data_IF_557573202565
#
_entry.id   IF_557573202565
#
_cell.length_a   1.000
_cell.length_b   1.000
_cell.length_c   1.000
_cell.angle_alpha   90.00
_cell.angle_beta   90.00
_cell.angle_gamma   90.00
#
_symmetry.space_group_name_H-M   'P 1'
#
loop_
_entity.id
_entity.type
_entity.pdbx_description
1 polymer ?
#
# COMPACT_ATOMS: atom_id res chain seq x y z
N UNK A 1 -13.26 -2.83 -13.01
CA UNK A 1 -12.17 -2.55 -13.60
C UNK A 1 -11.28 -1.51 -12.76
N UNK A 2 -10.26 -2.17 -12.06
CA UNK A 2 -9.35 -2.91 -12.32
C UNK A 2 -8.77 -3.76 -11.04
N UNK A 3 -9.02 -4.97 -10.66
CA UNK A 3 -8.71 -5.52 -9.98
C UNK A 3 -7.64 -6.29 -10.32
N UNK A 4 -6.83 -5.38 -10.06
CA UNK A 4 -5.25 -5.80 -10.75
C UNK A 4 -4.72 -6.99 -9.56
N UNK A 5 -4.45 -8.18 -10.05
CA UNK A 5 -3.73 -9.00 -8.93
C UNK A 5 -2.56 -9.19 -8.87
N UNK A 6 -2.25 -8.28 -7.65
CA UNK A 6 -0.39 -7.42 -7.67
C UNK A 6 -0.02 -9.19 -7.16
N UNK A 7 1.36 -9.26 -7.22
CA UNK A 7 2.02 -10.34 -7.41
C UNK A 7 2.79 -9.58 -5.41
N UNK A 8 2.28 -10.30 -4.46
CA UNK A 8 3.05 -9.66 -3.13
C UNK A 8 3.59 -10.82 -2.68
N UNK A 9 4.04 -11.85 -3.77
CA UNK A 9 4.85 -12.93 -3.37
C UNK A 9 5.37 -13.32 -4.50
N UNK A 10 6.72 -13.63 -5.11
CA UNK A 10 7.54 -14.09 -6.13
C UNK A 10 7.63 -15.80 -5.73
N UNK A 11 7.27 -16.46 -7.21
CA UNK A 11 7.57 -18.15 -6.89
C UNK A 11 9.21 -17.85 -7.23
N UNK A 12 10.16 -17.08 -7.57
CA UNK A 12 11.34 -17.40 -7.42
C UNK A 12 12.11 -16.44 -6.41
N UNK A 13 13.61 -17.30 -5.37
CA UNK A 13 13.48 -16.41 -4.75
C UNK A 13 14.85 -15.82 -4.47
N UNK A 14 15.00 -15.40 -5.71
CA UNK A 14 16.04 -14.84 -6.27
C UNK A 14 15.21 -13.37 -6.75
N UNK A 15 13.45 -13.00 -7.06
CA UNK A 15 12.87 -12.11 -7.59
C UNK A 15 12.21 -11.90 -6.07
N UNK A 16 12.01 -10.44 -6.45
CA UNK A 16 11.06 -9.66 -5.45
C UNK A 16 9.75 -8.96 -6.21
N UNK A 17 8.51 -8.59 -5.45
CA UNK A 17 7.61 -8.12 -5.96
C UNK A 17 8.04 -6.35 -6.22
N UNK A 18 8.26 -6.28 -7.37
CA UNK A 18 8.58 -4.69 -7.79
C UNK A 18 6.95 -3.80 -8.22
N UNK A 19 6.45 -3.44 -7.66
CA UNK A 19 5.18 -2.60 -7.73
C UNK A 19 4.21 -3.59 -8.23
N UNK A 20 4.16 -4.47 -7.58
CA UNK A 20 3.27 -5.79 -8.04
C UNK A 20 3.40 -6.80 -9.53
N UNK A 21 4.86 -6.16 -9.70
CA UNK A 21 5.55 -7.48 -10.52
C UNK A 21 6.96 -8.12 -10.22
N UNK A 22 6.68 -9.43 -10.21
CA UNK A 22 8.08 -10.29 -10.36
C UNK A 22 9.29 -9.56 -10.91
N UNK A 23 10.24 -9.39 -10.04
CA UNK A 23 11.77 -9.14 -11.46
C UNK A 23 13.13 -9.01 -10.45
N UNK A 24 14.28 -9.24 -11.30
CA UNK A 24 15.04 -9.69 -10.32
C UNK A 24 15.88 -8.85 -10.42
N UNK A 25 16.86 -8.23 -9.57
CA UNK A 25 17.41 -7.83 -9.05
C UNK A 25 18.38 -6.86 -10.39
N UNK A 26 18.89 -7.89 -11.33
CA UNK A 26 19.71 -7.20 -12.23
C UNK A 26 18.88 -6.78 -13.45
N UNK A 27 17.82 -6.96 -13.61
CA UNK A 27 17.29 -6.81 -15.04
C UNK A 27 16.57 -5.34 -14.86
N UNK A 28 16.72 -4.11 -14.24
CA UNK A 28 16.83 -3.16 -14.28
C UNK A 28 17.90 -2.00 -13.93
N UNK A 29 18.04 -1.01 -15.25
CA UNK A 29 19.40 -0.02 -15.10
C UNK A 29 19.37 0.84 -13.60
N UNK A 30 18.65 0.79 -12.73
CA UNK A 30 18.27 1.45 -11.65
C UNK A 30 18.19 0.09 -10.24
N UNK A 31 18.75 -0.38 -9.75
CA UNK A 31 18.18 -1.15 -8.13
C UNK A 31 17.14 -0.48 -7.65
N UNK A 32 15.97 -1.17 -7.87
CA UNK A 32 14.75 -0.60 -6.61
C UNK A 32 15.21 -0.90 -5.25
N UNK A 33 16.23 -2.38 -5.12
CA UNK A 33 16.31 -2.50 -4.14
C UNK A 33 17.92 -2.93 -3.98
N UNK A 34 18.14 -2.22 -2.91
CA UNK A 34 19.76 -2.25 -2.29
C UNK A 34 19.99 -3.63 -1.73
N UNK A 35 19.34 -4.73 -1.12
CA UNK A 35 19.89 -5.44 -1.15
C UNK A 35 20.55 -6.69 -1.51
N UNK A 36 21.46 -6.92 -1.48
CA UNK A 36 22.20 -8.08 -2.68
C UNK A 36 23.14 -9.17 -1.65
N UNK A 37 22.78 -10.70 -1.71
CA UNK A 37 21.77 -10.99 -2.75
C UNK A 37 20.27 -11.00 -2.03
N UNK A 38 18.93 -11.07 -3.00
CA UNK A 38 17.95 -11.29 -2.59
C UNK A 38 17.97 -12.67 -2.61
N UNK A 39 16.92 -12.74 -0.57
CA UNK A 39 16.94 -13.89 -0.20
C UNK A 39 15.65 -13.68 0.00
N UNK A 40 15.09 -15.21 -0.11
CA UNK A 40 13.44 -15.47 -0.09
C UNK A 40 12.36 -14.87 -0.66
N UNK A 41 13.37 -14.31 -1.57
CA UNK A 41 11.91 -12.98 -2.41
C UNK A 41 11.72 -11.84 -2.09
N UNK A 42 12.45 -11.42 -0.86
CA UNK A 42 12.39 -10.32 -0.32
C UNK A 42 13.33 -9.64 -0.79
N UNK A 43 12.85 -7.93 -0.55
CA UNK A 43 13.77 -7.39 -0.18
C UNK A 43 13.30 -6.41 0.91
N UNK A 44 14.63 -6.29 1.58
CA UNK A 44 14.82 -5.43 2.80
C UNK A 44 14.78 -4.14 2.46
N UNK A 45 15.85 -3.68 1.92
CA UNK A 45 16.17 -2.10 1.93
C UNK A 45 15.43 -1.76 0.51
N UNK A 46 14.84 -0.71 0.26
CA UNK A 46 14.12 -0.20 -1.27
C UNK A 46 15.19 1.32 -1.84
N UNK A 47 15.38 1.27 -2.91
CA UNK A 47 15.66 2.61 -3.17
C UNK A 47 15.08 3.96 -2.79
N UNK A 48 15.95 4.83 -2.69
CA UNK A 48 14.64 6.18 -2.30
C UNK A 48 13.55 6.20 -3.28
N UNK A 49 12.38 6.79 -2.64
CA UNK A 49 11.06 6.61 -3.44
C UNK A 49 10.44 5.65 -3.98
N UNK A 50 11.40 4.41 -2.88
CA UNK A 50 10.58 3.41 -3.20
C UNK A 50 10.47 2.97 -1.23
N UNK A 51 9.04 2.48 -1.03
CA UNK A 51 9.03 1.65 0.48
C UNK A 51 8.66 0.23 0.33
N UNK A 52 8.47 -0.15 1.13
CA UNK A 52 8.59 -1.93 1.82
C UNK A 52 7.31 -2.13 1.89
N UNK A 53 6.71 -3.19 1.02
CA UNK A 53 5.50 -3.41 1.66
C UNK A 53 5.27 -5.17 1.36
N UNK A 54 5.22 -6.27 1.74
CA UNK A 54 4.94 -7.32 1.82
C UNK A 54 6.38 -8.38 1.33
N UNK A 55 6.79 -7.83 1.60
CA UNK A 55 8.68 -7.71 0.84
C UNK A 55 8.78 -7.56 0.08
N UNK A 56 7.99 -6.64 -1.29
CA UNK A 56 8.39 -5.90 -2.16
C UNK A 56 8.40 -4.08 -2.04
N UNK A 57 9.52 -3.94 -3.41
CA UNK A 57 9.18 -2.48 -3.45
C UNK A 57 8.37 -1.79 -4.15
N UNK A 58 7.70 -0.81 -3.74
CA UNK A 58 6.54 -0.23 -4.15
C UNK A 58 7.12 1.64 -4.57
N UNK A 59 6.70 1.73 -5.58
CA UNK A 59 6.98 3.53 -5.74
C UNK A 59 5.32 4.60 -5.38
N UNK A 60 5.83 5.35 -4.75
CA UNK A 60 4.97 6.38 -4.55
C UNK A 60 3.80 7.06 -5.67
N UNK A 61 4.73 7.08 -6.70
CA UNK A 61 3.85 7.93 -7.65
C UNK A 61 3.68 6.60 -8.86
N UNK A 62 3.39 5.42 -8.55
CA UNK A 62 2.95 4.24 -9.69
C UNK A 62 2.12 3.38 -8.65
N UNK A 63 1.00 3.75 -9.55
CA UNK A 63 0.27 2.43 -9.29
C UNK A 63 0.82 0.41 -9.50
N UNK A 64 0.73 -0.22 -8.34
CA UNK A 64 -0.29 0.29 -7.39
C UNK A 64 0.06 0.93 -6.06
N UNK A 65 1.44 1.15 -5.78
CA UNK A 65 2.09 1.82 -4.63
C UNK A 65 1.46 2.85 -4.23
N UNK A 66 1.24 4.34 -5.32
CA UNK A 66 0.69 5.44 -4.85
C UNK A 66 -0.49 5.59 -3.91
N UNK A 67 -1.61 4.08 -3.79
CA UNK A 67 -2.92 3.77 -3.16
C UNK A 67 -2.52 3.16 -2.05
N UNK A 68 -1.11 3.26 -1.74
CA UNK A 68 -0.56 2.83 -0.33
C UNK A 68 -0.08 3.91 0.43
N UNK A 69 0.82 4.49 -0.49
CA UNK A 69 1.93 5.29 0.11
C UNK A 69 2.42 6.85 -0.49
N UNK A 70 2.23 7.82 -0.17
CA UNK A 70 1.71 8.90 -0.83
C UNK A 70 3.04 9.22 -0.74
N UNK A 71 4.28 9.35 0.16
CA UNK A 71 5.46 9.42 0.31
C UNK A 71 6.21 8.55 0.67
N UNK A 72 7.69 8.74 0.47
CA UNK A 72 8.40 7.21 1.08
C UNK A 72 10.01 7.77 0.96
N UNK A 73 10.89 9.28 1.48
CA UNK A 73 11.51 9.43 0.63
C UNK A 73 13.00 8.75 0.79
N UNK A 74 12.72 8.09 2.12
CA UNK A 74 14.02 7.47 2.78
C UNK A 74 14.44 6.03 2.52
N UNK A 75 13.76 5.73 1.06
CA UNK A 75 13.43 4.24 0.85
C UNK A 75 13.97 3.16 1.62
N UNK A 76 12.51 2.67 1.99
CA UNK A 76 11.82 1.97 3.08
C UNK A 76 10.89 1.78 3.77
N UNK A 77 10.70 2.75 4.85
CA UNK A 77 9.17 2.74 5.32
C UNK A 77 8.38 3.93 4.74
N UNK A 78 7.39 3.71 4.39
CA UNK A 78 6.14 5.01 4.44
C UNK A 78 6.59 6.03 4.98
N UNK A 79 6.38 7.01 4.67
CA UNK A 79 6.18 8.23 5.85
C UNK A 79 5.12 8.65 5.16
N UNK A 80 3.84 8.66 4.66
CA UNK A 80 2.60 9.48 4.50
C UNK A 80 1.83 7.90 3.41
N UNK A 81 1.13 7.19 4.40
CA UNK A 81 0.19 6.41 4.12
C UNK A 81 -0.66 6.90 2.93
N UNK A 82 -1.66 6.25 2.06
CA UNK A 82 -2.29 6.92 1.61
C UNK A 82 -3.82 6.66 2.18
N UNK A 83 -5.09 7.20 1.51
CA UNK A 83 -6.59 7.00 2.01
C UNK A 83 -6.97 5.73 2.00
N UNK A 84 -7.08 5.24 2.98
CA UNK A 84 -8.44 3.65 3.48
C UNK A 84 -6.69 3.02 4.03
N UNK A 85 -4.98 3.53 4.22
CA UNK A 85 -3.80 2.78 4.97
C UNK A 85 -3.38 3.74 6.49
N UNK A 86 -3.49 2.76 7.54
CA UNK A 86 -2.90 3.23 8.43
C UNK A 86 -1.70 3.06 8.74
N UNK A 87 -0.26 4.14 8.80
CA UNK A 87 0.90 3.94 9.14
C UNK A 87 1.63 4.06 10.77
N UNK A 88 1.41 2.77 10.79
CA UNK A 88 1.67 2.74 12.41
C UNK A 88 3.44 2.00 12.51
N UNK A 89 4.55 2.83 12.60
CA UNK A 89 5.95 2.75 13.30
C UNK A 89 6.45 2.08 11.98
N UNK A 90 6.03 2.24 10.96
CA UNK A 90 6.25 2.14 9.71
C UNK A 90 5.90 0.81 9.01
N UNK A 91 4.24 -0.01 10.06
CA UNK A 91 3.58 -1.06 9.32
C UNK A 91 2.34 -0.53 8.87
N UNK A 92 2.24 -0.29 7.72
CA UNK A 92 0.92 -0.47 6.79
C UNK A 92 0.25 -1.22 7.40
N UNK A 93 -1.08 -0.72 8.09
CA UNK A 93 -2.40 -1.57 7.77
C UNK A 93 -3.39 -1.20 7.46
N UNK A 94 -4.26 -1.86 6.42
CA UNK A 94 -5.39 -1.82 5.73
C UNK A 94 -6.53 -1.61 6.65
N UNK A 95 -7.34 -0.63 6.92
CA UNK A 95 -8.25 0.15 6.62
C UNK A 95 -9.50 -0.90 6.20
N UNK A 96 -10.72 -0.70 7.04
CA UNK A 96 -12.61 -1.23 6.67
C UNK A 96 -12.43 -0.89 5.16
N UNK A 97 -13.49 -1.61 4.43
CA UNK A 97 -14.06 -0.29 3.21
C UNK A 97 -14.25 0.46 3.35
N UNK A 98 -14.17 1.11 2.79
CA UNK A 98 -15.08 2.72 2.81
C UNK A 98 -14.44 3.82 3.77
N UNK A 99 -13.20 3.02 4.44
CA UNK A 99 -12.89 4.18 5.02
C UNK A 99 -11.47 4.91 4.55
N UNK A 100 -11.06 5.99 5.12
CA UNK A 100 -10.52 7.02 4.76
C UNK A 100 -8.93 6.81 5.36
N UNK A 101 -9.60 7.53 6.87
CA UNK A 101 -8.81 7.00 7.92
C UNK A 101 -8.80 6.37 8.84
N UNK A 102 -8.01 5.31 9.32
CA UNK A 102 -8.36 4.49 10.41
C UNK A 102 -7.55 4.28 11.57
N UNK A 103 -7.92 4.58 12.68
CA UNK A 103 -6.89 3.80 14.07
C UNK A 103 -6.59 2.55 14.29
N UNK A 104 -7.34 1.60 13.50
CA UNK A 104 -7.34 0.08 13.91
C UNK A 104 -7.76 -0.19 12.30
N UNK A 105 -7.99 -1.70 12.29
CA UNK A 105 -7.79 -2.30 10.65
C UNK A 105 -9.60 -2.41 11.14
N UNK A 106 -10.26 -2.27 12.05
CA UNK A 106 -11.75 -2.21 12.40
C UNK A 106 -12.83 -0.72 12.91
N UNK A 107 -11.93 -0.02 12.99
CA UNK A 107 -11.51 1.55 13.72
C UNK A 107 -11.83 2.64 12.89
N UNK A 108 -12.45 3.26 12.00
CA UNK A 108 -12.63 4.22 11.11
C UNK A 108 -13.07 5.67 11.90
N UNK A 109 -12.00 6.43 11.49
CA UNK A 109 -11.88 7.89 11.69
C UNK A 109 -12.36 8.55 11.15
N UNK A 110 -12.32 8.58 9.64
CA UNK A 110 -12.76 9.13 9.04
C UNK A 110 -13.51 8.44 7.46
N UNK A 111 -14.45 8.67 7.03
CA UNK A 111 -14.63 7.80 5.91
C UNK A 111 -14.35 8.23 4.48
N UNK A 112 -14.84 7.94 3.47
CA UNK A 112 -14.31 8.07 1.88
C UNK A 112 -15.76 8.87 1.80
N UNK A 113 -15.31 9.75 0.52
CA UNK A 113 -16.26 10.51 -0.12
C UNK A 113 -17.92 9.63 -0.36
N UNK A 114 -19.08 9.87 -0.25
CA UNK A 114 -20.02 8.81 -0.71
C UNK A 114 -20.08 7.72 0.49
N UNK A 115 -19.42 7.58 1.40
CA UNK A 115 -19.66 6.94 3.18
C UNK A 115 -20.04 7.55 4.09
N UNK A 116 -20.82 7.63 5.15
CA UNK A 116 -21.33 7.79 6.34
C UNK A 116 -20.32 6.88 7.52
N UNK A 117 -19.79 7.33 8.13
CA UNK A 117 -19.41 7.42 9.68
C UNK A 117 -21.04 6.21 10.77
N UNK A 118 -20.67 5.51 10.48
CA UNK A 118 -21.77 4.66 11.73
C UNK A 118 -20.61 4.14 13.03
N UNK A 119 -20.97 4.31 14.02
CA UNK A 119 -19.85 3.95 15.22
C UNK A 119 -17.94 3.90 14.54
N UNK A 120 -17.86 2.83 14.62
CA UNK A 120 -16.18 2.53 13.83
C UNK A 120 -16.17 2.49 12.62
N UNK A 121 -17.42 1.99 11.78
CA UNK A 121 -16.98 1.48 10.37
C UNK A 121 -17.85 2.85 9.26
N UNK A 122 -17.44 2.30 8.41
CA UNK A 122 -18.45 3.33 7.17
C UNK A 122 -18.99 2.36 6.43
N UNK A 123 -20.40 3.23 6.29
CA UNK A 123 -21.24 2.57 5.61
C UNK A 123 -21.15 3.45 4.47
N UNK A 124 -21.65 2.49 3.28
CA UNK A 124 -21.92 3.24 1.89
C UNK A 124 -23.13 4.01 2.05
N UNK A 125 -23.00 4.96 1.71
CA UNK A 125 -24.33 5.85 1.17
C UNK A 125 -25.45 5.13 0.01
N UNK A 126 -26.50 5.28 -0.01
CA UNK A 126 -27.17 4.44 -1.20
C UNK A 126 -26.96 5.75 -2.05
N UNK A 127 -27.02 5.29 -3.53
CA UNK A 127 -26.83 5.68 -4.62
C UNK A 127 -27.77 6.96 -5.16
N UNK A 128 -28.86 7.29 -4.24
CA UNK A 128 -30.05 8.47 -4.27
C UNK A 128 -29.54 9.47 -3.25
N UNK A 129 -28.51 9.50 -2.67
CA UNK A 129 -28.10 10.22 -1.81
C UNK A 129 -27.02 10.88 -1.80
N UNK A 130 -26.73 12.42 -2.04
CA UNK A 130 -24.99 12.54 -2.56
C UNK A 130 -24.50 12.91 -0.89
N UNK A 131 -25.19 12.85 0.33
CA UNK A 131 -25.12 12.98 1.32
C UNK A 131 -26.34 12.28 2.20
N UNK A 132 -25.21 11.01 3.26
CA UNK A 132 -26.13 10.73 4.72
C UNK A 132 -25.94 11.22 5.54
N UNK A 133 -26.08 11.70 6.50
CA UNK A 133 -26.46 11.85 7.86
C UNK A 133 -26.67 10.99 8.56
N UNK A 134 -25.68 10.35 9.44
CA UNK A 134 -26.93 8.99 10.20
C UNK A 134 -27.11 9.33 11.61
#
# INVERSE_FOLDING_TARGET
>A
IDGASYCSECATATEYPQNGVCAPKASRATPTCNDSPIQNGVCGTCANSYFKMNGGCYETVKYPGKTVCISAPNGGTCQKAADGYKLDSGTLTVCSEGCKECTSSTDCTTCLDGYVKSASACTKCDFSCETCNG
#
